data_IF_290439855623
#
_entry.id   IF_290439855623
#
_cell.length_a   1.000
_cell.length_b   1.000
_cell.length_c   1.000
_cell.angle_alpha   90.00
_cell.angle_beta   90.00
_cell.angle_gamma   90.00
#
_symmetry.space_group_name_H-M   'P 1'
#
loop_
_entity.id
_entity.type
_entity.pdbx_description
1 polymer ?
#
# COMPACT_ATOMS: atom_id res chain seq x y z
N UNK A 1 0.59 -6.73 2.47
CA UNK A 1 0.30 -6.19 3.58
C UNK A 1 -0.90 -7.17 4.38
N UNK A 2 -0.62 -7.09 6.19
CA UNK A 2 -0.76 -8.13 6.88
C UNK A 2 -2.11 -6.81 7.88
N UNK A 3 -2.75 -7.72 8.76
CA UNK A 3 -3.44 -6.88 10.29
C UNK A 3 -4.74 -7.49 10.20
N UNK A 4 -5.62 -7.17 11.46
CA UNK A 4 -6.77 -6.97 11.86
C UNK A 4 -7.07 -6.34 13.15
N UNK A 5 -8.37 -6.17 13.33
CA UNK A 5 -8.92 -5.25 14.32
C UNK A 5 -8.52 -5.64 15.45
N UNK A 6 -8.58 -6.63 15.83
CA UNK A 6 -7.91 -7.77 17.23
C UNK A 6 -6.63 -7.64 17.61
N UNK A 7 -5.56 -7.06 16.55
CA UNK A 7 -4.58 -7.29 16.72
C UNK A 7 -3.99 -6.22 18.13
N UNK A 8 -4.72 -4.57 17.47
CA UNK A 8 -4.28 -3.62 18.16
C UNK A 8 -5.51 -3.51 19.32
N UNK A 9 -5.07 -3.54 20.20
CA UNK A 9 -6.03 -3.37 21.50
C UNK A 9 -6.31 -1.80 21.76
N UNK A 10 -7.28 -1.49 22.00
CA UNK A 10 -8.19 0.12 22.89
C UNK A 10 -7.63 0.45 24.11
N UNK A 11 -7.19 -0.32 24.72
CA UNK A 11 -6.49 -0.60 26.34
C UNK A 11 -6.32 1.15 26.64
N UNK A 12 -5.17 1.33 25.52
CA UNK A 12 -4.26 2.78 25.89
C UNK A 12 -4.98 3.80 25.17
N UNK A 13 -5.86 3.40 24.25
CA UNK A 13 -6.96 5.07 23.71
C UNK A 13 -7.66 4.99 24.54
N UNK A 14 -8.38 4.13 24.99
CA UNK A 14 -9.92 3.70 25.88
C UNK A 14 -9.47 4.18 27.18
N UNK A 15 -8.54 4.68 28.26
CA UNK A 15 -8.37 4.85 29.33
C UNK A 15 -8.03 6.03 29.57
N UNK A 16 -8.05 7.10 28.55
CA UNK A 16 -7.70 8.59 28.56
C UNK A 16 -8.57 9.49 27.99
N UNK A 17 -9.51 8.92 27.24
CA UNK A 17 -10.58 9.64 25.98
C UNK A 17 -11.70 9.43 26.20
N UNK A 18 -12.67 10.32 26.16
CA UNK A 18 -14.23 10.19 25.74
C UNK A 18 -14.34 9.86 24.56
N UNK A 19 -13.95 8.75 23.67
CA UNK A 19 -13.81 8.46 22.29
C UNK A 19 -14.72 6.90 22.26
N UNK A 20 -15.18 6.72 21.06
CA UNK A 20 -15.51 5.26 20.57
C UNK A 20 -14.56 5.06 19.51
N UNK A 21 -14.31 3.69 19.48
CA UNK A 21 -12.87 3.29 18.71
C UNK A 21 -13.50 2.56 18.07
N UNK A 22 -13.48 2.48 16.79
CA UNK A 22 -14.04 1.34 15.54
C UNK A 22 -12.84 1.08 14.81
N UNK A 23 -12.68 0.00 15.23
CA UNK A 23 -12.02 -1.32 13.80
C UNK A 23 -12.48 -1.77 12.75
N UNK A 24 -11.72 -1.53 11.92
CA UNK A 24 -12.31 -2.30 10.18
C UNK A 24 -10.49 -3.08 9.62
N UNK A 25 -12.16 -4.20 9.46
CA UNK A 25 -11.38 -5.45 8.70
C UNK A 25 -11.47 -5.18 7.40
N UNK A 26 -11.11 -4.88 6.45
CA UNK A 26 -11.16 -4.87 4.81
C UNK A 26 -10.28 -5.87 3.80
N UNK A 27 -10.75 -6.18 2.87
CA UNK A 27 -10.09 -6.94 2.01
C UNK A 27 -8.62 -6.71 1.83
N UNK A 28 -7.63 -7.41 1.32
CA UNK A 28 -6.07 -7.08 1.53
C UNK A 28 -5.75 -8.25 0.05
N UNK A 29 -4.53 -7.89 -0.26
CA UNK A 29 -3.97 -8.38 -1.45
C UNK A 29 -5.03 -9.02 -2.42
N UNK A 30 -4.87 -10.29 -3.43
CA UNK A 30 -5.78 -10.17 -4.90
C UNK A 30 -6.98 -10.41 -4.60
N UNK A 31 -7.64 -10.16 -2.76
CA UNK A 31 -9.30 -10.48 -2.80
C UNK A 31 -9.67 -9.03 -2.77
N UNK A 32 -8.32 -7.80 -2.53
CA UNK A 32 -8.67 -6.51 -2.15
C UNK A 32 -8.86 -5.55 -3.41
N UNK A 33 -7.76 -5.65 -4.29
CA UNK A 33 -6.84 -5.08 -5.03
C UNK A 33 -6.61 -5.67 -6.27
N UNK A 34 -7.23 -6.62 -6.85
CA UNK A 34 -7.14 -7.67 -8.17
C UNK A 34 -7.63 -6.16 -9.18
N UNK A 35 -6.89 -6.21 -10.38
CA UNK A 35 -7.75 -5.26 -11.27
C UNK A 35 -7.32 -5.90 -12.39
N UNK A 36 -8.47 -5.96 -13.64
CA UNK A 36 -8.23 -5.84 -14.73
C UNK A 36 -7.77 -4.34 -15.89
N UNK A 37 -8.13 -3.41 -14.81
CA UNK A 37 -7.94 -2.17 -15.62
C UNK A 37 -9.46 -1.72 -16.49
N UNK A 38 -10.07 -2.26 -15.99
CA UNK A 38 -11.67 -2.11 -16.84
C UNK A 38 -12.51 -2.33 -15.79
N UNK A 39 -13.87 -2.37 -16.52
CA UNK A 39 -14.90 -2.19 -15.30
C UNK A 39 -15.51 -3.23 -14.99
N UNK A 40 -15.02 -4.63 -15.37
CA UNK A 40 -15.03 -6.31 -14.47
C UNK A 40 -14.89 -6.55 -13.59
N UNK A 41 -13.05 -5.86 -13.85
CA UNK A 41 -12.69 -5.80 -12.21
C UNK A 41 -12.10 -4.59 -11.92
N UNK A 42 -12.65 -3.52 -11.40
CA UNK A 42 -11.95 -2.16 -11.54
C UNK A 42 -11.06 -2.32 -10.49
N UNK A 43 -10.52 -2.96 -9.33
CA UNK A 43 -9.87 -2.54 -8.36
C UNK A 43 -10.50 -1.87 -6.94
N UNK A 44 -9.62 -1.39 -6.01
CA UNK A 44 -9.47 -0.83 -4.97
C UNK A 44 -10.60 -1.55 -3.98
N UNK A 45 -11.37 -2.63 -3.82
CA UNK A 45 -12.50 -2.92 -3.04
C UNK A 45 -11.99 -3.10 -1.77
N UNK A 46 -10.75 -3.43 -1.26
CA UNK A 46 -10.41 -3.27 -0.24
C UNK A 46 -10.54 -1.76 0.44
N UNK A 47 -10.09 -0.90 -0.24
CA UNK A 47 -10.58 0.65 -0.23
C UNK A 47 -12.07 1.35 -0.25
N UNK A 48 -12.88 0.42 -1.08
CA UNK A 48 -14.11 0.81 -0.66
C UNK A 48 -14.84 -0.26 0.21
N UNK A 49 -14.31 -1.06 0.45
CA UNK A 49 -14.87 -1.71 1.82
C UNK A 49 -15.04 -0.88 3.13
N UNK A 50 -13.50 0.19 2.90
CA UNK A 50 -12.93 0.70 3.98
C UNK A 50 -14.17 2.17 4.16
N UNK A 51 -14.82 2.61 2.87
CA UNK A 51 -15.81 3.64 2.20
C UNK A 51 -17.18 2.89 2.90
N UNK A 52 -17.53 1.57 2.95
CA UNK A 52 -18.86 1.09 3.15
C UNK A 52 -18.74 1.24 5.39
N UNK A 53 -17.68 0.68 5.87
CA UNK A 53 -17.30 1.19 6.77
C UNK A 53 -17.07 2.25 7.57
N UNK A 54 -17.05 3.40 6.94
CA UNK A 54 -17.32 4.98 6.87
C UNK A 54 -18.82 5.37 6.95
N UNK A 55 -19.52 4.76 5.60
CA UNK A 55 -20.95 4.81 5.36
C UNK A 55 -21.96 4.32 7.18
N UNK A 56 -21.37 2.99 7.25
CA UNK A 56 -21.63 2.46 8.61
C UNK A 56 -22.00 3.18 9.94
N UNK A 57 -20.37 3.62 10.19
CA UNK A 57 -20.25 4.44 11.25
C UNK A 57 -21.07 5.85 11.44
N UNK A 58 -21.55 6.36 9.86
CA UNK A 58 -22.47 7.26 9.57
C UNK A 58 -24.12 7.43 9.71
N UNK A 59 -24.38 6.01 9.62
CA UNK A 59 -25.36 5.44 10.28
C UNK A 59 -25.70 5.15 11.17
N UNK A 60 -24.88 4.86 11.88
CA UNK A 60 -25.21 3.85 13.12
C UNK A 60 -24.86 4.13 14.41
N UNK A 61 -23.01 5.29 14.29
CA UNK A 61 -22.31 5.63 15.44
C UNK A 61 -23.29 5.96 16.66
N UNK A 62 -24.34 6.95 16.23
CA UNK A 62 -25.50 7.27 17.19
C UNK A 62 -26.30 6.47 18.56
N UNK A 63 -26.35 4.97 17.63
CA UNK A 63 -26.72 4.24 18.52
C UNK A 63 -25.98 3.41 20.19
N UNK A 64 -24.92 4.01 19.47
CA UNK A 64 -23.57 4.11 20.64
C UNK A 64 -23.24 5.25 21.66
N UNK A 65 -23.82 6.20 21.53
CA UNK A 65 -23.79 7.65 21.96
C UNK A 65 -22.79 8.41 21.20
N UNK A 66 -22.48 7.89 19.91
CA UNK A 66 -20.97 8.70 19.05
C UNK A 66 -22.10 9.94 18.18
N UNK A 67 -21.03 10.83 17.71
CA UNK A 67 -21.49 11.53 16.83
C UNK A 67 -20.84 11.23 15.56
N UNK A 68 -21.55 10.84 14.97
CA UNK A 68 -21.49 11.26 13.03
C UNK A 68 -20.57 12.54 12.72
N UNK A 69 -20.77 13.49 12.83
CA UNK A 69 -19.72 14.96 12.85
C UNK A 69 -18.86 15.44 13.21
N UNK A 70 -18.54 13.79 14.17
CA UNK A 70 -17.05 14.10 14.56
C UNK A 70 -16.59 12.94 14.46
N UNK A 71 -16.13 12.92 13.32
CA UNK A 71 -15.06 11.07 12.75
C UNK A 71 -13.92 11.54 12.08
N UNK A 72 -13.23 10.93 12.89
CA UNK A 72 -11.80 11.03 12.34
C UNK A 72 -11.24 9.40 12.27
N UNK A 73 -10.51 9.65 11.26
CA UNK A 73 -9.83 8.20 10.28
C UNK A 73 -8.70 8.29 10.94
N UNK A 74 -8.21 7.48 11.39
CA UNK A 74 -6.67 6.97 11.68
C UNK A 74 -6.14 6.12 10.96
N UNK A 75 -4.55 5.26 11.09
CA UNK A 75 -4.18 4.56 10.18
C UNK A 75 -2.55 5.01 10.23
N UNK A 76 -2.21 3.74 10.36
CA UNK A 76 -0.35 3.68 10.17
C UNK A 76 -0.16 2.39 8.99
N UNK A 77 0.89 3.07 8.51
CA UNK A 77 1.50 2.64 7.21
C UNK A 77 0.50 2.52 6.05
N UNK A 78 0.50 1.04 5.72
CA UNK A 78 -1.04 1.03 4.73
C UNK A 78 -1.95 1.52 5.49
N UNK A 79 -2.09 1.91 6.59
CA UNK A 79 -3.49 2.84 6.89
C UNK A 79 -3.33 3.82 6.88
N UNK A 80 -1.97 4.71 7.14
CA UNK A 80 -2.08 5.87 7.13
C UNK A 80 -2.04 6.47 5.34
N UNK A 81 -1.28 5.72 4.18
CA UNK A 81 -1.55 5.32 2.98
C UNK A 81 -3.46 5.80 2.45
N UNK A 82 -4.05 4.65 3.50
CA UNK A 82 -5.41 5.04 3.12
C UNK A 82 -6.05 5.83 3.30
N UNK A 83 -5.55 6.28 4.99
CA UNK A 83 -6.49 7.80 5.37
C UNK A 83 -5.89 8.77 4.08
N UNK A 84 -4.97 8.93 3.45
CA UNK A 84 -4.91 9.96 2.44
C UNK A 84 -5.26 9.70 1.31
N UNK A 85 -5.91 8.46 0.72
CA UNK A 85 -6.35 7.67 0.10
C UNK A 85 -7.87 8.20 -0.01
N UNK A 86 -8.50 8.20 1.20
CA UNK A 86 -9.99 8.63 1.53
C UNK A 86 -10.07 9.81 1.26
N UNK A 87 -8.83 10.55 1.60
CA UNK A 87 -8.93 12.38 1.14
C UNK A 87 -9.09 12.84 0.11
N UNK A 88 -8.69 11.67 -1.44
CA UNK A 88 -8.49 11.66 -2.53
C UNK A 88 -9.35 11.33 -3.26
N UNK A 89 -10.52 9.96 -3.15
CA UNK A 89 -11.78 9.70 -3.42
C UNK A 89 -13.22 10.36 -2.78
N UNK A 90 -13.78 10.49 -4.06
CA UNK A 90 -15.34 11.37 -3.85
C UNK A 90 -16.40 10.64 -3.33
N UNK A 91 -15.91 8.75 -3.04
CA UNK A 91 -16.42 8.28 -1.97
C UNK A 91 -16.77 8.15 -0.76
N UNK A 92 -15.82 9.20 -0.43
CA UNK A 92 -15.92 9.17 1.05
C UNK A 92 -16.28 10.90 1.29
N UNK A 93 -17.04 11.17 0.24
CA UNK A 93 -17.61 12.52 0.27
C UNK A 93 -18.05 12.80 1.90
N UNK A 94 -17.79 13.69 2.96
CA UNK A 94 -18.71 13.97 4.13
C UNK A 94 -18.88 13.09 4.98
N UNK A 95 -18.13 12.17 4.85
CA UNK A 95 -17.97 10.52 5.77
C UNK A 95 -17.10 10.60 7.11
N UNK A 96 -15.87 11.97 7.02
CA UNK A 96 -14.77 11.88 7.68
C UNK A 96 -15.23 13.53 7.91
N UNK A 97 -14.23 13.68 8.84
CA UNK A 97 -13.99 15.50 9.47
C UNK A 97 -12.59 15.34 9.80
N UNK A 98 -11.45 14.75 10.30
CA UNK A 98 -10.45 14.95 10.50
C UNK A 98 -9.72 13.03 9.93
N UNK A 99 -8.39 13.72 9.38
CA UNK A 99 -7.70 12.53 9.42
C UNK A 99 -5.94 12.18 10.14
N UNK A 100 -5.49 10.97 9.95
CA UNK A 100 -4.40 10.99 11.26
C UNK A 100 -3.51 9.80 10.14
N UNK A 101 -2.27 10.06 9.43
CA UNK A 101 -1.76 9.05 8.85
C UNK A 101 -0.32 9.33 9.90
N UNK A 102 0.11 8.36 10.13
CA UNK A 102 1.36 7.26 10.51
C UNK A 102 2.07 6.87 9.83
N UNK A 103 3.11 7.18 9.61
CA UNK A 103 4.24 6.26 8.26
C UNK A 103 3.69 6.20 7.22
N UNK A 104 2.69 6.95 6.75
CA UNK A 104 2.52 6.16 4.92
C UNK A 104 1.18 7.19 4.33
N UNK A 105 1.44 7.48 3.46
CA UNK A 105 1.09 8.33 2.54
C UNK A 105 0.57 7.58 1.00
N UNK A 106 0.04 7.90 0.34
CA UNK A 106 -0.56 7.67 -1.45
C UNK A 106 0.56 7.48 -1.96
N UNK A 107 1.60 8.29 -1.65
CA UNK A 107 2.50 8.55 -3.28
C UNK A 107 3.82 7.59 -2.53
N UNK A 108 3.58 6.83 -1.23
CA UNK A 108 4.90 5.37 -1.30
C UNK A 108 4.54 4.45 -2.48
N UNK A 109 6.10 4.05 -3.23
CA UNK A 109 6.12 3.09 -3.74
C UNK A 109 4.84 2.13 -4.03
N UNK A 110 5.26 1.34 -2.66
CA UNK A 110 4.43 0.08 -2.57
C UNK A 110 2.14 0.37 -2.29
N UNK A 111 2.28 1.41 -2.77
CA UNK A 111 0.53 1.81 -2.18
C UNK A 111 0.42 1.84 -4.14
N UNK A 112 1.02 1.75 -5.20
CA UNK A 112 0.09 1.58 -6.42
C UNK A 112 0.74 0.29 -7.03
N UNK A 113 -0.50 -0.09 -7.79
CA UNK A 113 0.07 -1.48 -8.36
C UNK A 113 0.39 -1.36 -10.04
N UNK A 114 1.46 -1.50 -10.57
CA UNK A 114 1.56 -1.67 -11.91
C UNK A 114 1.73 -2.55 -12.64
N UNK A 115 1.13 -2.71 -13.67
CA UNK A 115 0.67 -3.84 -14.68
C UNK A 115 -0.54 -4.48 -14.29
N UNK A 116 -1.22 -4.38 -13.23
CA UNK A 116 -2.69 -4.80 -12.34
C UNK A 116 -3.27 -5.79 -13.68
N UNK A 117 -3.68 -5.80 -15.18
CA UNK A 117 -4.23 -6.86 -16.02
C UNK A 117 -3.31 -7.80 -16.11
N UNK A 118 -1.84 -7.42 -16.25
CA UNK A 118 -0.84 -8.51 -16.70
C UNK A 118 -1.04 -9.89 -15.16
N UNK A 119 -1.37 -9.16 -13.84
CA UNK A 119 -1.04 -9.90 -12.91
C UNK A 119 -2.42 -10.67 -12.50
N UNK A 120 -3.52 -9.79 -12.82
CA UNK A 120 -5.05 -10.47 -13.24
C UNK A 120 -5.12 -11.94 -13.91
N UNK A 121 -4.54 -11.58 -15.53
CA UNK A 121 -4.56 -12.51 -16.36
C UNK A 121 -3.32 -13.69 -15.91
N UNK A 122 -2.52 -13.60 -15.36
CA UNK A 122 -1.19 -14.76 -14.90
C UNK A 122 -2.32 -15.74 -14.25
N UNK A 123 -2.71 -14.54 -12.79
CA UNK A 123 -3.45 -14.98 -11.87
C UNK A 123 -4.37 -16.33 -12.52
N UNK A 124 -5.16 -15.83 -13.27
CA UNK A 124 -6.21 -16.87 -14.32
C UNK A 124 -5.01 -18.11 -14.95
N UNK A 125 -4.45 -17.83 -15.26
CA UNK A 125 -3.58 -18.88 -16.00
C UNK A 125 -3.32 -19.99 -14.95
N UNK A 126 -2.59 -18.68 -13.42
CA UNK A 126 -2.02 -20.57 -12.40
C UNK A 126 -3.16 -21.06 -11.70
N UNK A 127 -4.30 -20.77 -12.22
CA UNK A 127 -5.68 -21.15 -11.37
C UNK A 127 -6.23 -22.14 -12.68
N UNK A 128 -6.17 -22.17 -13.78
CA UNK A 128 -6.85 -22.74 -14.81
C UNK A 128 -7.80 -21.79 -14.98
N UNK A 129 -7.99 -20.78 -15.16
CA UNK A 129 -9.49 -19.60 -15.54
C UNK A 129 -8.84 -18.61 -16.47
N UNK A 130 -7.78 -19.14 -17.13
CA UNK A 130 -7.39 -18.15 -18.40
C UNK A 130 -8.45 -17.83 -19.31
N UNK A 131 -8.88 -16.61 -19.85
CA UNK A 131 -9.67 -15.77 -20.62
C UNK A 131 -9.57 -14.52 -21.27
N UNK A 132 -9.51 -14.45 -22.51
CA UNK A 132 -9.08 -13.18 -22.95
C UNK A 132 -10.20 -12.45 -22.77
N UNK A 133 -11.12 -12.82 -22.31
CA UNK A 133 -12.44 -12.36 -21.83
C UNK A 133 -12.65 -12.55 -20.11
N UNK A 134 -12.76 -10.61 -19.72
CA UNK A 134 -12.42 -10.49 -18.40
C UNK A 134 -13.98 -10.89 -17.50
N UNK A 135 -14.84 -11.04 -18.07
CA UNK A 135 -16.33 -11.35 -17.53
C UNK A 135 -16.00 -13.12 -17.23
N UNK A 136 -15.43 -13.78 -17.98
CA UNK A 136 -15.15 -15.48 -18.18
C UNK A 136 -13.91 -14.98 -17.02
N UNK A 137 -13.20 -14.61 -17.53
CA UNK A 137 -12.23 -14.78 -15.86
C UNK A 137 -13.09 -14.45 -14.91
N UNK A 138 -13.41 -13.33 -14.63
CA UNK A 138 -13.80 -13.05 -13.42
C UNK A 138 -15.11 -14.47 -12.65
N UNK A 139 -15.67 -14.87 -13.53
CA UNK A 139 -16.84 -15.90 -13.38
C UNK A 139 -16.02 -16.96 -13.24
N UNK A 140 -14.63 -17.56 -13.67
CA UNK A 140 -14.31 -18.78 -13.50
C UNK A 140 -13.23 -18.25 -11.42
N UNK A 141 -12.72 -16.99 -11.71
CA UNK A 141 -12.03 -16.71 -10.49
C UNK A 141 -12.73 -17.32 -9.33
N UNK A 142 -14.02 -17.04 -8.88
CA UNK A 142 -15.53 -17.13 -8.53
C UNK A 142 -15.41 -18.10 -7.70
N UNK A 143 -15.35 -19.42 -8.34
CA UNK A 143 -15.06 -20.67 -8.47
C UNK A 143 -13.73 -21.76 -7.01
N UNK A 144 -13.05 -20.27 -7.13
CA UNK A 144 -11.76 -21.22 -6.79
C UNK A 144 -12.04 -20.59 -5.20
N UNK A 145 -10.86 -21.38 -4.44
CA UNK A 145 -11.24 -21.68 -2.80
C UNK A 145 -9.84 -20.41 -3.18
N UNK A 146 -10.22 -19.29 -2.12
CA UNK A 146 -9.78 -18.57 -1.88
C UNK A 146 -8.16 -18.21 -1.37
N UNK A 147 -7.84 -19.39 -0.77
CA UNK A 147 -6.66 -19.65 -0.36
C UNK A 147 -5.45 -19.81 -1.79
N UNK A 148 -5.90 -20.56 -2.22
CA UNK A 148 -5.30 -20.74 -3.88
C UNK A 148 -5.00 -19.63 -4.75
N UNK A 149 -6.16 -18.29 -4.50
CA UNK A 149 -6.04 -16.69 -5.14
C UNK A 149 -5.30 -16.11 -4.58
N UNK A 150 -5.58 -16.32 -2.92
CA UNK A 150 -4.22 -15.50 -2.12
C UNK A 150 -2.96 -15.76 -2.35
N UNK A 151 -2.93 -16.97 -2.46
CA UNK A 151 -1.02 -18.06 -2.65
C UNK A 151 -0.29 -17.28 -3.88
N UNK A 152 -1.11 -17.05 -4.77
CA UNK A 152 -0.54 -16.78 -5.82
C UNK A 152 0.41 -15.63 -6.02
N UNK A 153 0.03 -14.17 -4.72
CA UNK A 153 0.64 -13.12 -4.16
C UNK A 153 2.32 -13.54 -4.11
N UNK A 154 2.63 -14.41 -3.73
CA UNK A 154 3.62 -15.29 -3.18
C UNK A 154 4.22 -15.21 -4.34
N UNK A 155 4.51 -15.52 -5.71
CA UNK A 155 4.63 -15.28 -6.92
C UNK A 155 5.42 -14.29 -7.26
N UNK A 156 5.14 -12.84 -6.81
CA UNK A 156 5.69 -11.61 -7.15
C UNK A 156 6.76 -11.56 -6.29
N UNK A 157 6.98 -12.20 -5.45
CA UNK A 157 8.19 -12.00 -3.52
C UNK A 157 9.30 -12.79 -4.01
N UNK A 158 10.06 -12.58 -4.88
CA UNK A 158 11.38 -13.72 -5.21
C UNK A 158 12.16 -13.84 -3.71
N UNK A 159 11.76 -12.81 -2.92
CA UNK A 159 12.90 -12.70 -1.67
C UNK A 159 11.96 -12.15 -0.81
N UNK A 160 11.81 -12.56 0.76
CA UNK A 160 11.19 -12.52 1.46
C UNK A 160 9.73 -12.34 1.35
N UNK A 161 9.18 -10.54 1.76
CA UNK A 161 8.08 -9.79 1.31
C UNK A 161 8.78 -8.83 0.64
N UNK A 162 9.36 -9.20 -0.58
CA UNK A 162 9.73 -8.07 -1.39
C UNK A 162 9.34 -8.16 -2.69
N UNK A 163 8.45 -7.29 -3.44
CA UNK A 163 7.95 -6.28 -3.08
C UNK A 163 6.77 -6.29 -1.96
N UNK A 164 6.27 -5.46 -0.92
CA UNK A 164 5.62 -5.76 -0.10
C UNK A 164 4.35 -5.47 -0.32
N UNK A 165 4.10 -5.48 -1.81
CA UNK A 165 2.39 -4.98 -2.09
C UNK A 165 2.45 -5.05 -3.42
N UNK A 166 1.98 -6.35 -3.89
CA UNK A 166 1.93 -7.06 -5.39
C UNK A 166 0.98 -6.71 -5.62
N UNK A 167 -0.47 -6.64 -4.73
CA UNK A 167 -1.44 -6.45 -5.13
C UNK A 167 -1.79 -5.18 -4.14
N UNK A 168 -2.30 -3.68 -4.72
CA UNK A 168 -2.25 -2.41 -4.23
C UNK A 168 -3.54 -1.83 -4.98
N UNK A 169 -3.36 -0.38 -5.05
CA UNK A 169 -4.19 0.25 -5.40
C UNK A 169 -3.96 0.46 -6.87
N UNK A 170 -4.95 0.89 -7.66
CA UNK A 170 -4.85 1.26 -8.90
C UNK A 170 -5.80 2.46 -9.32
N UNK A 171 -5.56 2.96 -10.39
CA UNK A 171 -6.18 4.12 -10.94
C UNK A 171 -7.38 3.56 -11.95
N UNK A 172 -8.53 3.48 -11.34
CA UNK A 172 -10.04 2.99 -12.09
C UNK A 172 -10.48 3.89 -13.34
N UNK A 173 -10.60 2.95 -14.27
CA UNK A 173 -12.34 3.63 -15.02
C UNK A 173 -13.03 4.41 -14.55
N UNK A 174 -13.47 5.81 -15.33
CA UNK A 174 -14.17 6.63 -14.46
C UNK A 174 -15.45 6.11 -14.67
N UNK A 175 -15.95 5.99 -13.49
CA UNK A 175 -17.62 6.06 -12.98
C UNK A 175 -18.10 6.21 -11.73
N UNK A 176 -19.10 6.06 -11.32
CA UNK A 176 -19.51 6.16 -10.20
C UNK A 176 -19.22 5.55 -9.09
N UNK A 177 -18.91 4.50 -9.34
CA UNK A 177 -18.34 3.68 -8.13
C UNK A 177 -16.65 3.40 -8.26
N UNK A 178 -15.91 4.47 -9.01
CA UNK A 178 -14.65 4.62 -8.77
C UNK A 178 -14.22 5.30 -7.47
N UNK A 179 -13.15 4.43 -7.12
CA UNK A 179 -12.51 4.84 -6.05
C UNK A 179 -11.55 6.37 -6.25
N UNK A 180 -10.41 6.22 -7.30
CA UNK A 180 -10.33 7.23 -7.23
C UNK A 180 -9.72 6.81 -9.58
N UNK A 181 -9.85 8.19 -10.31
CA UNK A 181 -10.17 8.24 -11.23
C UNK A 181 -8.47 9.11 -12.42
N UNK A 182 -7.44 9.22 -11.33
CA UNK A 182 -6.14 9.53 -11.74
C UNK A 182 -5.00 9.13 -10.67
N UNK A 183 -3.51 9.33 -10.83
CA UNK A 183 -2.78 9.14 -9.72
C UNK A 183 -3.08 9.96 -8.54
N UNK A 184 -2.47 9.70 -7.84
CA UNK A 184 -2.56 10.06 -6.25
C UNK A 184 -1.79 11.49 -6.20
N UNK A 185 -0.82 11.54 -7.33
CA UNK A 185 0.29 12.68 -7.53
C UNK A 185 -0.67 14.00 -8.24
N UNK A 186 -1.28 13.21 -9.45
CA UNK A 186 -1.52 14.42 -10.26
C UNK A 186 -3.11 14.92 -9.41
N UNK A 187 -3.69 14.30 -8.90
CA UNK A 187 -4.99 14.62 -7.91
C UNK A 187 -4.96 15.43 -6.32
N UNK A 188 -3.32 15.58 -6.33
CA UNK A 188 -3.00 16.45 -5.56
C UNK A 188 -2.39 17.70 -5.78
N UNK A 189 -1.29 17.76 -6.99
CA UNK A 189 -0.85 18.58 -7.58
C UNK A 189 -2.32 19.21 -8.42
N UNK A 190 -3.54 19.18 -8.89
CA UNK A 190 -4.45 19.53 -8.97
C UNK A 190 -5.06 20.18 -7.73
N UNK A 191 -4.81 19.75 -6.43
CA UNK A 191 -6.17 20.18 -5.91
C UNK A 191 -6.82 19.38 -5.42
N UNK A 192 -7.11 18.89 -5.99
CA UNK A 192 -8.20 17.11 -6.10
C UNK A 192 -8.39 16.57 -4.80
N UNK A 193 -8.52 17.24 -3.79
CA UNK A 193 -8.40 16.01 -2.35
C UNK A 193 -9.64 17.27 -1.10
N UNK A 194 -10.22 16.27 -0.55
CA UNK A 194 -10.83 16.93 0.59
C UNK A 194 -9.92 17.98 1.50
N UNK A 195 -10.05 19.65 2.05
CA UNK A 195 -9.52 20.39 2.64
C UNK A 195 -10.28 20.26 3.91
N UNK A 196 -9.77 19.06 4.81
CA UNK A 196 -10.37 18.60 6.20
C UNK A 196 -8.60 18.98 6.74
N UNK A 197 -8.60 18.74 8.08
CA UNK A 197 -7.97 19.02 9.09
C UNK A 197 -7.08 17.44 8.79
N UNK A 198 -5.89 17.64 8.81
CA UNK A 198 -5.12 16.31 8.32
C UNK A 198 -3.76 16.65 9.57
N UNK A 199 -3.21 15.14 10.17
CA UNK A 199 -2.25 15.17 10.86
C UNK A 199 -1.26 14.04 10.51
N UNK A 200 0.04 14.52 10.27
CA UNK A 200 0.92 13.67 9.43
C UNK A 200 2.22 13.43 10.61
N UNK A 201 2.63 12.49 10.71
CA UNK A 201 3.80 12.05 11.42
C UNK A 201 4.48 10.68 10.73
N UNK A 202 5.92 10.61 11.01
CA UNK A 202 6.86 9.73 10.47
C UNK A 202 7.71 9.14 11.73
N UNK A 203 8.23 8.23 11.89
CA UNK A 203 9.22 7.78 12.95
C UNK A 203 10.43 8.48 12.22
N UNK A 204 11.44 8.49 13.02
CA UNK A 204 12.81 8.65 12.81
C UNK A 204 13.99 8.20 11.65
N UNK A 205 13.35 6.82 12.34
CA UNK A 205 13.82 5.69 11.57
C UNK A 205 13.14 4.53 10.53
N UNK A 206 12.18 5.36 9.78
CA UNK A 206 11.26 4.21 9.11
C UNK A 206 11.69 2.80 7.94
N UNK A 207 13.18 3.06 7.80
CA UNK A 207 13.90 2.29 6.98
C UNK A 207 14.56 1.03 8.01
N UNK A 208 14.02 1.16 9.37
CA UNK A 208 14.72 0.01 9.95
C UNK A 208 13.78 -0.94 10.15
N UNK A 209 12.35 -0.63 10.07
CA UNK A 209 11.03 -1.82 9.61
C UNK A 209 12.20 -2.62 8.58
N UNK A 210 11.86 -2.52 8.04
CA UNK A 210 12.31 -3.25 6.03
C UNK A 210 13.62 -3.74 6.22
N UNK A 211 14.37 -3.10 6.76
CA UNK A 211 16.05 -3.15 7.07
C UNK A 211 15.95 -4.63 7.36
N UNK A 212 14.86 -4.66 8.89
CA UNK A 212 15.60 -5.56 10.00
C UNK A 212 14.60 -7.22 9.75
N UNK A 213 14.44 -7.20 8.22
CA UNK A 213 13.98 -8.47 8.06
C UNK A 213 15.00 -9.16 7.57
N UNK A 214 16.00 -8.01 6.96
CA UNK A 214 17.37 -8.91 6.53
C UNK A 214 18.29 -8.76 7.70
N UNK A 215 18.38 -8.32 8.92
CA UNK A 215 19.27 -9.00 9.80
C UNK A 215 19.39 -10.31 10.28
N UNK A 216 20.23 -10.94 9.23
CA UNK A 216 20.29 -12.81 9.27
C UNK A 216 21.28 -12.62 8.10
N UNK A 217 22.69 -13.15 8.68
CA UNK A 217 23.84 -13.52 8.11
C UNK A 217 23.80 -14.22 6.60
N UNK A 218 22.60 -15.37 6.48
CA UNK A 218 22.40 -16.02 5.18
C UNK A 218 21.39 -15.16 4.17
N UNK A 219 20.43 -14.02 5.00
CA UNK A 219 19.93 -13.25 3.97
C UNK A 219 20.57 -11.99 3.41
N UNK A 220 22.03 -11.36 4.63
CA UNK A 220 22.40 -10.16 4.18
C UNK A 220 23.50 -11.19 3.40
N UNK A 221 24.33 -12.02 3.47
CA UNK A 221 24.77 -12.76 1.94
C UNK A 221 23.97 -12.98 0.59
N UNK A 222 22.90 -13.34 0.67
CA UNK A 222 22.15 -13.76 -0.32
C UNK A 222 22.31 -12.45 -1.20
N UNK A 223 21.69 -11.31 -0.47
CA UNK A 223 21.14 -9.95 -1.08
C UNK A 223 22.88 -9.31 -1.73
N UNK A 224 23.89 -9.50 -1.02
CA UNK A 224 25.43 -9.64 -1.16
C UNK A 224 25.66 -10.00 -2.57
N UNK A 225 25.56 -11.03 -2.57
CA UNK A 225 25.70 -12.20 -4.09
C UNK A 225 24.36 -11.77 -5.12
N UNK A 226 23.30 -11.32 -4.90
CA UNK A 226 22.32 -10.95 -5.96
C UNK A 226 21.81 -9.62 -5.85
N UNK A 227 22.89 -8.45 -5.64
CA UNK A 227 22.22 -7.52 -5.50
C UNK A 227 21.68 -7.37 -6.96
N UNK A 228 22.28 -7.28 -8.05
CA UNK A 228 21.50 -6.96 -9.21
C UNK A 228 19.96 -7.83 -9.69
N UNK A 229 20.18 -9.19 -9.30
CA UNK A 229 18.60 -9.49 -8.66
C UNK A 229 18.08 -9.34 -8.41
N UNK A 230 17.97 -9.04 -7.08
CA UNK A 230 16.99 -9.24 -5.95
C UNK A 230 16.92 -7.38 -5.61
N UNK A 231 17.59 -6.47 -5.94
CA UNK A 231 17.67 -4.90 -5.87
C UNK A 231 16.28 -4.59 -6.64
N UNK A 232 15.73 -4.47 -7.28
CA UNK A 232 14.75 -4.08 -7.98
C UNK A 232 13.63 -4.42 -7.38
N UNK A 233 13.49 -5.89 -6.75
CA UNK A 233 11.99 -6.11 -6.09
C UNK A 233 11.67 -5.51 -4.62
N UNK A 234 13.58 -5.84 -3.96
CA UNK A 234 13.94 -4.80 -2.50
C UNK A 234 13.01 -3.35 -2.29
N UNK A 235 13.86 -2.53 -3.44
CA UNK A 235 13.37 -1.45 -4.03
C UNK A 235 12.05 -0.82 -4.49
N UNK A 236 11.49 -1.98 -5.20
CA UNK A 236 10.29 -1.62 -5.39
C UNK A 236 10.12 -0.87 -6.81
N UNK A 237 10.97 -1.27 -7.74
CA UNK A 237 11.08 -0.24 -8.81
C UNK A 237 11.47 -1.12 -9.70
N UNK A 238 10.67 -3.30 -9.94
CA UNK A 238 10.72 -4.11 -10.54
C UNK A 238 10.09 -4.09 -11.91
N UNK A 239 8.66 -3.50 -11.34
CA UNK A 239 7.62 -2.98 -12.72
C UNK A 239 8.00 -1.62 -13.40
N UNK A 240 8.69 -0.48 -12.53
CA UNK A 240 8.74 0.25 -12.98
C UNK A 240 9.31 0.17 -14.78
N UNK A 241 10.19 -0.46 -15.04
CA UNK A 241 11.09 -0.36 -16.20
C UNK A 241 11.07 -1.94 -17.13
N UNK A 242 10.44 -2.09 -17.60
CA UNK A 242 10.43 -3.53 -18.71
C UNK A 242 12.02 -3.70 -19.69
N UNK A 243 12.94 -2.57 -19.08
CA UNK A 243 14.20 -3.08 -19.60
C UNK A 243 15.32 -3.54 -18.60
N UNK A 244 15.57 -4.48 -18.88
CA UNK A 244 16.73 -5.43 -17.62
C UNK A 244 17.53 -4.44 -17.95
N UNK A 245 18.41 -4.37 -18.51
CA UNK A 245 19.57 -3.68 -18.57
C UNK A 245 19.45 -2.18 -17.77
N UNK A 246 18.27 -1.68 -17.75
CA UNK A 246 17.80 -0.21 -17.15
C UNK A 246 18.22 -0.52 -15.44
N UNK A 247 16.95 -1.69 -14.96
CA UNK A 247 17.02 -2.39 -13.82
C UNK A 247 18.37 -2.56 -13.46
N UNK A 248 19.64 -3.66 -14.25
CA UNK A 248 20.79 -3.91 -13.64
C UNK A 248 21.60 -2.84 -13.28
N UNK A 249 21.47 -1.57 -14.04
CA UNK A 249 22.21 -0.41 -14.37
C UNK A 249 21.80 0.78 -12.74
N UNK A 250 20.55 0.51 -12.74
CA UNK A 250 19.55 1.38 -11.33
C UNK A 250 20.42 1.12 -10.06
N UNK A 251 20.09 -0.57 -9.91
CA UNK A 251 20.57 -1.41 -9.30
C UNK A 251 22.21 -1.61 -8.56
N UNK A 252 23.21 -1.11 -9.54
CA UNK A 252 24.60 -1.35 -9.32
C UNK A 252 24.50 0.48 -9.12
N UNK A 253 24.18 1.46 -9.12
CA UNK A 253 23.87 2.82 -8.92
C UNK A 253 23.62 3.04 -7.17
N UNK A 254 22.65 2.62 -6.93
CA UNK A 254 22.39 2.55 -5.94
C UNK A 254 23.03 1.62 -5.03
N UNK A 255 23.71 0.69 -4.83
CA UNK A 255 24.91 0.06 -4.44
C UNK A 255 26.25 1.26 -4.41
N UNK A 256 26.57 1.57 -5.01
CA UNK A 256 27.65 2.31 -5.54
C UNK A 256 27.37 3.68 -4.67
N UNK A 257 25.84 4.13 -4.26
CA UNK A 257 26.02 5.26 -3.49
C UNK A 257 25.90 4.89 -2.42
N UNK A 258 25.39 3.85 -2.03
CA UNK A 258 24.91 3.52 -0.87
C UNK A 258 26.31 2.77 0.38
N UNK A 259 27.16 2.25 -0.35
CA UNK A 259 27.85 0.84 0.17
C UNK A 259 29.26 1.70 -0.99
N UNK A 260 29.43 1.62 -1.76
CA UNK A 260 30.86 2.34 -2.15
C UNK A 260 31.25 1.21 -2.42
N UNK A 261 30.98 -0.13 -2.90
CA UNK A 261 31.07 -1.36 -2.88
C UNK A 261 31.48 -2.02 -2.06
N UNK A 262 31.33 -1.68 -0.87
CA UNK A 262 31.59 -2.31 0.64
C UNK A 262 30.46 -3.58 0.65
N UNK A 263 31.10 -4.59 1.20
CA UNK A 263 29.77 -5.76 1.15
C UNK A 263 29.11 -5.02 2.41
N UNK A 264 27.44 -5.75 1.70
CA UNK A 264 26.34 -5.58 2.41
C UNK A 264 26.62 -6.85 3.60
N UNK A 265 26.63 -5.97 4.52
CA UNK A 265 26.92 -6.72 5.86
C UNK A 265 26.09 -6.09 7.12
N UNK A 266 26.70 -6.74 8.66
CA UNK A 266 25.93 -6.31 9.49
C UNK A 266 26.70 -4.62 9.94
N UNK A 267 27.90 -4.73 9.22
CA UNK A 267 28.57 -3.41 9.60
C UNK A 267 28.41 -2.11 8.95
N UNK A 268 27.75 -2.71 7.23
CA UNK A 268 27.05 -1.58 6.73
C UNK A 268 25.18 -1.52 7.01
N UNK A 269 24.87 -2.37 7.95
CA UNK A 269 23.23 -2.13 8.32
C UNK A 269 22.52 -0.75 8.27
N UNK A 270 23.28 0.55 8.62
CA UNK A 270 22.76 1.37 8.71
C UNK A 270 22.72 1.71 7.03
N UNK A 271 23.48 1.62 6.38
CA UNK A 271 23.71 2.01 4.94
C UNK A 271 22.40 0.96 4.51
N UNK A 272 21.99 0.43 4.94
CA UNK A 272 21.34 -0.52 4.24
C UNK A 272 19.76 -0.59 4.59
N UNK A 273 19.70 0.11 6.24
CA UNK A 273 18.87 1.22 6.39
C UNK A 273 18.38 2.44 5.44
N UNK A 274 19.56 3.11 5.14
CA UNK A 274 18.69 4.23 4.27
C UNK A 274 19.08 4.28 3.18
N UNK A 275 18.78 2.64 2.05
CA UNK A 275 18.36 2.42 0.99
C UNK A 275 17.12 2.24 1.51
N UNK A 276 16.76 1.47 2.12
CA UNK A 276 14.92 1.27 2.17
C UNK A 276 14.49 2.41 2.94
N UNK A 277 14.98 3.66 3.25
CA UNK A 277 13.87 5.21 3.61
C UNK A 277 13.61 6.02 2.05
N UNK A 278 14.70 5.13 0.80
CA UNK A 278 14.43 5.74 -0.21
C UNK A 278 13.00 5.00 -0.82
N UNK A 279 12.70 3.76 -1.06
CA UNK A 279 11.49 3.48 -1.26
C UNK A 279 10.51 4.08 -0.36
N UNK A 280 10.98 4.60 0.90
CA UNK A 280 9.32 5.18 1.42
C UNK A 280 9.71 6.61 0.88
N UNK A 281 10.79 6.92 0.31
CA UNK A 281 10.97 8.77 0.33
C UNK A 281 11.26 9.17 -1.15
N UNK A 282 10.70 8.29 -2.34
CA UNK A 282 10.72 8.65 -3.90
C UNK A 282 10.18 9.48 -4.48
N UNK A 283 9.30 10.28 -3.57
CA UNK A 283 8.53 11.59 -3.98
C UNK A 283 8.83 12.70 -2.87
N UNK A 284 10.27 13.34 -2.82
CA UNK A 284 10.23 14.17 -1.82
C UNK A 284 10.29 15.40 -2.74
N UNK A 285 9.11 15.02 -3.55
CA UNK A 285 8.46 16.97 -3.78
C UNK A 285 7.37 17.09 -3.02
N UNK A 286 6.36 16.75 -2.00
CA UNK A 286 5.16 17.07 -1.19
C UNK A 286 5.87 16.48 0.28
N UNK A 287 6.25 16.42 0.74
CA UNK A 287 6.66 16.74 2.54
C UNK A 287 6.95 17.94 2.62
N UNK A 288 5.88 18.99 1.88
CA UNK A 288 5.88 20.23 2.71
C UNK A 288 5.14 19.77 3.76
N UNK A 289 6.01 20.06 5.11
CA UNK A 289 5.41 19.71 6.47
C UNK A 289 5.20 20.95 6.70
N UNK A 290 3.66 20.99 6.73
CA UNK A 290 2.84 22.25 6.93
C UNK A 290 3.25 21.83 8.65
N UNK A 291 4.15 22.23 9.39
CA UNK A 291 4.38 23.22 10.85
C UNK A 291 3.24 23.95 11.01
N UNK A 292 1.89 23.24 11.38
CA UNK A 292 0.97 24.52 11.88
C UNK A 292 1.50 24.44 13.45
N UNK A 293 2.04 25.92 13.03
CA UNK A 293 2.45 26.76 14.82
C UNK A 293 0.59 27.29 15.35
#
# INVERSE_FOLDING_TARGET
MFGGGNVYGPENIMQSQNMILVTVNYRLGVLGFLSTEDEIIPGNFGLKDQVEALKWVQRNIEAFNGDPKRVTITGFSAGGASVQLQYLSPLSDGLFTNGISHSGCALNPWVMTENARKKAESLGLSVNCASNNHQELLTCLRTKPAEDLVMFAKTYQPFLYNPFSPFAVVVEVPSDSAFITDHPRNLLEQGNFKKLPWFLSQTQDEGLYPASEFYNDDYLKTINDKWEELGPFILDFNETTADQSEKLELSRQVRQFYFQDRPISKESFVDLRQVKIIELRSNDLLLTVFTIR
#
